data_IF_692216431584
#
_entry.id   IF_692216431584
#
_cell.length_a   1.000
_cell.length_b   1.000
_cell.length_c   1.000
_cell.angle_alpha   90.00
_cell.angle_beta   90.00
_cell.angle_gamma   90.00
#
_symmetry.space_group_name_H-M   'P 1'
#
loop_
_entity.id
_entity.type
_entity.pdbx_description
1 polymer ?
#
# COMPACT_ATOMS: atom_id res chain seq x y z
N UNK A 1 11.51 15.24 3.38
CA UNK A 1 10.38 15.03 3.09
C UNK A 1 9.92 13.07 3.48
N UNK A 2 10.75 12.49 3.20
CA UNK A 2 10.45 11.09 3.16
C UNK A 2 9.90 10.39 5.20
N UNK A 3 10.68 11.37 5.72
CA UNK A 3 9.77 11.01 7.32
C UNK A 3 8.68 11.40 7.21
N UNK A 4 8.08 12.49 7.01
CA UNK A 4 6.70 12.81 7.17
C UNK A 4 5.41 12.07 6.40
N UNK A 5 6.22 11.66 4.99
CA UNK A 5 5.46 10.29 4.63
C UNK A 5 5.20 9.19 5.28
N UNK A 6 6.33 8.72 6.06
CA UNK A 6 5.72 7.23 6.87
C UNK A 6 5.50 7.33 8.26
N UNK A 7 5.54 8.90 8.51
CA UNK A 7 4.35 9.45 9.66
C UNK A 7 2.60 9.08 9.37
N UNK A 8 2.32 9.69 8.28
CA UNK A 8 0.89 9.59 7.47
C UNK A 8 -0.03 8.42 7.76
N UNK A 9 0.92 7.80 7.58
CA UNK A 9 0.29 6.15 7.35
C UNK A 9 -0.20 5.86 8.72
N UNK A 10 0.22 6.06 10.14
CA UNK A 10 0.07 6.26 11.34
C UNK A 10 -0.58 7.18 12.46
N UNK A 11 -0.24 8.80 12.15
CA UNK A 11 -0.74 9.87 12.64
C UNK A 11 -2.44 9.97 12.67
N UNK A 12 -2.89 10.16 10.65
CA UNK A 12 -4.07 9.94 10.35
C UNK A 12 -4.93 9.09 11.04
N UNK A 13 -4.54 7.83 10.93
CA UNK A 13 -5.48 6.97 11.57
C UNK A 13 -5.93 7.29 13.53
N UNK A 14 -4.56 7.24 13.91
CA UNK A 14 -4.61 7.84 14.91
C UNK A 14 -5.54 9.09 15.26
N UNK A 15 -5.28 9.89 14.70
CA UNK A 15 -6.07 10.95 14.58
C UNK A 15 -8.33 10.90 14.62
N UNK A 16 -8.46 9.85 13.34
CA UNK A 16 -9.29 9.82 13.57
C UNK A 16 -9.85 8.82 14.85
N UNK A 17 -9.21 8.25 15.00
CA UNK A 17 -9.48 7.44 16.42
C UNK A 17 -9.52 8.50 17.74
N UNK A 18 -8.49 9.24 18.00
CA UNK A 18 -8.98 10.51 18.77
C UNK A 18 -10.06 11.29 18.71
N UNK A 19 -10.62 11.12 17.47
CA UNK A 19 -11.66 11.91 17.07
C UNK A 19 -13.28 11.19 17.54
N UNK A 20 -13.02 9.70 17.47
CA UNK A 20 -13.74 8.92 17.89
C UNK A 20 -14.42 8.91 19.01
N UNK A 21 -13.20 9.37 20.07
CA UNK A 21 -13.04 8.82 21.36
C UNK A 21 -13.80 10.26 22.28
N UNK A 22 -13.34 11.51 21.41
CA UNK A 22 -14.48 12.60 21.58
C UNK A 22 -15.39 12.50 21.75
N UNK A 23 -16.23 11.83 20.59
CA UNK A 23 -17.54 11.79 19.98
C UNK A 23 -18.19 10.42 20.91
N UNK A 24 -17.27 9.83 21.80
CA UNK A 24 -18.09 8.73 22.57
C UNK A 24 -18.58 7.79 22.13
N UNK A 25 -18.29 7.36 20.33
CA UNK A 25 -19.18 6.21 19.85
C UNK A 25 -18.90 4.81 20.49
N UNK A 26 -19.02 4.35 21.27
CA UNK A 26 -19.03 3.53 21.52
C UNK A 26 -19.32 1.83 20.83
N UNK A 27 -20.77 2.05 20.36
CA UNK A 27 -21.40 0.68 19.43
C UNK A 27 -21.45 1.11 18.04
N UNK A 28 -21.26 0.58 17.03
CA UNK A 28 -22.06 0.95 15.54
C UNK A 28 -23.10 -0.56 15.15
N UNK A 29 -24.38 -0.51 15.01
CA UNK A 29 -24.55 -1.39 14.59
C UNK A 29 -24.91 -1.25 13.47
N UNK A 30 -24.67 -2.44 12.44
CA UNK A 30 -24.71 -2.36 10.96
C UNK A 30 -25.70 -3.64 10.83
N UNK A 31 -26.76 -3.03 10.09
CA UNK A 31 -27.63 -3.79 9.63
C UNK A 31 -27.64 -5.34 8.49
N UNK A 32 -26.37 -5.18 8.41
CA UNK A 32 -25.54 -6.05 6.96
C UNK A 32 -24.25 -6.05 7.21
N UNK A 33 -23.81 -6.59 8.55
CA UNK A 33 -22.03 -6.60 9.25
C UNK A 33 -21.70 -7.48 8.15
N UNK A 34 -22.28 -9.22 7.72
CA UNK A 34 -21.75 -10.14 6.84
C UNK A 34 -21.75 -9.74 5.25
N UNK A 35 -22.24 -9.11 4.81
CA UNK A 35 -22.02 -8.63 3.50
C UNK A 35 -21.09 -7.30 3.30
N UNK A 36 -21.03 -6.57 4.63
CA UNK A 36 -20.01 -5.43 4.39
C UNK A 36 -18.53 -6.20 4.42
N UNK A 37 -18.43 -6.85 5.87
CA UNK A 37 -17.43 -7.19 5.78
C UNK A 37 -16.81 -8.32 4.99
N UNK A 38 -17.92 -8.91 4.18
CA UNK A 38 -17.46 -10.38 3.22
C UNK A 38 -16.91 -9.03 1.66
N UNK A 39 -17.76 -7.89 1.65
CA UNK A 39 -16.83 -7.03 0.32
C UNK A 39 -15.91 -6.59 0.77
N UNK A 40 -15.71 -6.05 2.05
CA UNK A 40 -14.10 -5.85 3.14
C UNK A 40 -13.10 -6.50 1.89
N UNK A 41 -13.36 -7.71 2.69
CA UNK A 41 -12.27 -9.10 2.16
C UNK A 41 -11.90 -8.96 0.97
N UNK A 42 -13.18 -9.24 0.25
CA UNK A 42 -12.98 -9.16 -1.39
C UNK A 42 -11.90 -7.95 -1.96
N UNK A 43 -12.33 -6.59 -1.51
CA UNK A 43 -11.39 -5.62 -2.14
C UNK A 43 -10.23 -5.00 -1.33
N UNK A 44 -9.35 -5.91 -0.13
CA UNK A 44 -8.80 -5.97 0.06
C UNK A 44 -8.06 -7.65 -0.38
N UNK A 45 -8.68 -8.52 -0.79
CA UNK A 45 -7.74 -8.97 -1.27
C UNK A 45 -7.41 -9.15 -3.00
N UNK A 46 -8.48 -8.08 -3.55
CA UNK A 46 -8.13 -7.91 -4.79
C UNK A 46 -7.07 -6.96 -5.36
N UNK A 47 -7.05 -6.03 -4.29
CA UNK A 47 -5.76 -4.82 -4.37
C UNK A 47 -4.30 -5.91 -3.60
N UNK A 48 -4.43 -6.47 -2.59
CA UNK A 48 -2.98 -7.06 -2.07
C UNK A 48 -2.89 -8.17 -3.58
N UNK A 49 -3.55 -8.89 -4.31
CA UNK A 49 -3.08 -9.62 -5.34
C UNK A 49 -2.83 -8.58 -6.54
N UNK A 50 -3.25 -7.58 -6.49
CA UNK A 50 -2.63 -6.92 -7.49
C UNK A 50 -1.36 -6.27 -7.17
N UNK A 51 -0.81 -5.85 -5.96
CA UNK A 51 0.33 -5.56 -5.56
C UNK A 51 1.69 -6.57 -5.77
N UNK A 52 0.75 -7.97 -5.29
CA UNK A 52 1.82 -9.40 -5.69
C UNK A 52 2.09 -9.57 -6.73
N UNK A 53 0.80 -9.02 -7.73
CA UNK A 53 1.57 -9.14 -9.57
C UNK A 53 2.36 -8.11 -9.82
N UNK A 54 2.28 -6.75 -9.85
CA UNK A 54 3.35 -5.82 -9.74
C UNK A 54 4.47 -6.24 -9.43
N UNK A 55 4.33 -6.47 -7.74
CA UNK A 55 5.80 -7.40 -7.53
C UNK A 55 6.88 -8.16 -8.54
N UNK A 56 5.92 -9.14 -8.93
CA UNK A 56 6.11 -10.09 -9.53
C UNK A 56 6.96 -9.75 -11.15
N UNK A 57 6.00 -8.25 -11.89
CA UNK A 57 6.29 -8.46 -12.80
C UNK A 57 7.82 -7.52 -12.48
N UNK A 58 7.80 -6.03 -11.79
CA UNK A 58 8.77 -5.47 -11.45
C UNK A 58 10.18 -6.60 -11.31
N UNK A 59 10.05 -7.95 -10.61
CA UNK A 59 10.97 -8.59 -10.10
C UNK A 59 11.55 -9.08 -11.44
N UNK A 60 10.24 -9.47 -12.36
CA UNK A 60 11.09 -10.15 -13.74
C UNK A 60 11.58 -9.07 -14.73
N UNK A 61 10.98 -7.83 -14.87
CA UNK A 61 11.56 -6.58 -15.33
C UNK A 61 13.14 -6.22 -15.14
N UNK A 62 12.92 -5.90 -13.66
CA UNK A 62 14.31 -5.62 -13.19
C UNK A 62 15.97 -6.80 -13.53
N UNK A 63 15.80 -7.61 -13.88
CA UNK A 63 16.61 -8.51 -14.26
C UNK A 63 17.89 -8.23 -15.17
N UNK A 64 17.63 -7.34 -16.32
CA UNK A 64 18.35 -6.84 -17.05
C UNK A 64 19.11 -5.45 -17.56
N UNK A 65 18.46 -4.60 -16.63
CA UNK A 65 18.92 -3.11 -16.79
C UNK A 65 18.55 -2.15 -16.01
N UNK A 66 17.42 -2.16 -14.99
CA UNK A 66 17.09 -1.48 -14.19
C UNK A 66 18.17 -1.86 -13.01
N UNK A 67 18.33 -3.08 -12.53
CA UNK A 67 19.41 -3.91 -11.63
C UNK A 67 20.37 -2.62 -11.18
N UNK A 68 21.09 -2.13 -12.18
CA UNK A 68 22.46 -1.36 -12.04
C UNK A 68 21.66 -0.21 -11.36
N UNK A 69 20.50 0.71 -11.80
CA UNK A 69 20.27 1.41 -11.34
C UNK A 69 20.03 1.83 -9.64
N UNK A 70 19.13 0.73 -9.47
CA UNK A 70 18.00 0.50 -8.35
C UNK A 70 19.59 0.41 -7.29
N UNK A 71 19.84 -0.73 -7.76
CA UNK A 71 21.15 -0.98 -6.65
C UNK A 71 22.15 -0.15 -6.33
N UNK A 72 22.34 0.97 -7.11
CA UNK A 72 23.53 2.04 -6.52
C UNK A 72 22.57 3.09 -5.76
N UNK A 73 21.25 3.33 -5.65
CA UNK A 73 20.64 4.05 -4.89
C UNK A 73 20.34 3.70 -3.43
N UNK A 74 20.00 2.41 -3.15
CA UNK A 74 20.11 2.12 -2.05
C UNK A 74 18.16 1.78 -2.28
N UNK A 75 17.68 2.22 -3.15
CA UNK A 75 15.88 2.37 -3.37
C UNK A 75 15.32 1.03 -3.29
N UNK A 76 15.87 -0.25 -3.51
CA UNK A 76 15.20 -1.79 -3.92
C UNK A 76 14.96 -2.24 -2.46
N UNK A 77 15.07 -1.59 -1.06
CA UNK A 77 14.67 -1.64 0.30
C UNK A 77 13.85 -1.24 0.91
N UNK A 78 14.08 0.32 0.06
CA UNK A 78 12.67 1.20 0.34
C UNK A 78 11.78 0.78 -0.88
N UNK A 79 11.59 0.34 -1.76
CA UNK A 79 10.76 -0.13 -2.58
C UNK A 79 9.84 -1.68 -1.87
N UNK A 80 10.75 -2.56 -1.84
CA UNK A 80 10.45 -3.26 -1.27
C UNK A 80 9.96 -3.45 -0.03
N UNK A 81 9.80 -2.80 0.70
CA UNK A 81 9.25 -2.01 2.72
C UNK A 81 7.82 -1.47 2.08
N UNK A 82 7.90 -0.58 1.24
CA UNK A 82 6.26 0.15 0.82
C UNK A 82 5.58 -0.62 -0.18
N UNK A 83 6.11 -1.56 -0.87
CA UNK A 83 5.49 -2.79 -0.97
C UNK A 83 4.88 -3.32 0.09
N UNK A 84 5.51 -3.89 1.03
CA UNK A 84 4.98 -4.86 1.95
C UNK A 84 3.87 -4.88 2.96
N UNK A 85 4.27 -3.17 3.38
CA UNK A 85 3.74 -2.74 4.11
C UNK A 85 1.44 -2.97 3.69
N UNK A 86 1.66 -2.42 2.67
CA UNK A 86 -0.28 -2.74 2.19
C UNK A 86 -0.38 -4.27 2.29
N UNK A 87 0.50 -4.85 2.03
CA UNK A 87 -0.21 -6.45 1.90
C UNK A 87 0.23 -7.02 3.41
N UNK A 88 0.81 -6.11 4.26
CA UNK A 88 1.01 -6.99 5.67
C UNK A 88 -0.83 -6.40 6.33
N UNK A 89 -0.90 -4.74 6.49
CA UNK A 89 -1.57 -4.21 6.91
C UNK A 89 -3.27 -5.39 6.43
N UNK A 90 -3.10 -5.35 4.92
CA UNK A 90 -4.34 -6.25 4.65
C UNK A 90 -4.90 -7.44 5.13
N UNK A 91 -3.69 -8.11 5.47
CA UNK A 91 -3.83 -9.36 5.58
C UNK A 91 -4.24 -9.34 6.81
N UNK A 92 -3.46 -8.41 7.83
CA UNK A 92 -4.05 -8.47 9.34
C UNK A 92 -5.89 -8.03 9.26
N UNK A 93 -6.65 -6.92 8.52
CA UNK A 93 -7.30 -6.89 7.96
C UNK A 93 -8.20 -7.74 8.13
N UNK A 94 -7.96 -8.61 6.79
CA UNK A 94 -8.16 -9.53 6.42
C UNK A 94 -9.14 -11.24 7.77
N UNK A 95 -7.74 -10.76 8.50
CA UNK A 95 -7.63 -11.95 9.53
C UNK A 95 -8.68 -11.23 11.00
N UNK A 96 -8.71 -9.69 11.41
CA UNK A 96 -9.25 -8.93 11.88
C UNK A 96 -11.15 -9.10 11.50
N UNK A 97 -11.47 -9.19 9.85
CA UNK A 97 -12.77 -9.44 9.30
C UNK A 97 -13.01 -10.48 10.09
N UNK A 98 -12.47 -11.69 9.32
CA UNK A 98 -12.90 -13.03 10.32
C UNK A 98 -12.94 -13.12 11.74
N UNK A 99 -12.34 -12.48 12.31
CA UNK A 99 -12.45 -12.61 13.80
C UNK A 99 -14.32 -11.65 14.29
N UNK A 100 -14.09 -10.89 13.71
CA UNK A 100 -15.66 -10.16 13.28
C UNK A 100 -16.40 -10.43 13.81
N UNK A 101 -17.15 -11.38 12.43
CA UNK A 101 -17.80 -12.50 11.89
C UNK A 101 -18.24 -13.59 13.02
N UNK A 102 -16.78 -13.88 13.58
CA UNK A 102 -17.18 -14.93 14.13
C UNK A 102 -17.74 -14.37 15.76
N UNK A 103 -17.14 -13.01 16.21
CA UNK A 103 -17.19 -12.91 17.35
C UNK A 103 -18.79 -11.55 17.31
N UNK A 104 -18.85 -10.88 16.39
CA UNK A 104 -20.05 -9.92 16.21
C UNK A 104 -21.56 -10.26 15.41
N UNK A 105 -22.43 -10.74 16.23
CA UNK A 105 -23.51 -11.08 15.16
C UNK A 105 -24.34 -9.88 14.71
N UNK A 106 -24.31 -8.37 15.08
CA UNK A 106 -25.10 -7.02 14.48
C UNK A 106 -24.38 -6.03 15.19
N UNK A 107 -23.42 -5.71 16.38
CA UNK A 107 -23.14 -5.14 17.09
C UNK A 107 -21.53 -5.11 17.28
N UNK A 108 -20.52 -4.55 16.91
CA UNK A 108 -19.49 -4.49 16.82
C UNK A 108 -19.02 -3.22 18.13
N UNK A 109 -18.55 -4.09 19.02
CA UNK A 109 -18.01 -3.54 20.55
C UNK A 109 -17.10 -2.41 20.23
N UNK A 110 -17.07 -1.31 21.00
CA UNK A 110 -16.59 -0.31 20.41
C UNK A 110 -14.97 -0.46 20.43
N UNK A 111 -14.29 -1.29 20.75
CA UNK A 111 -12.87 -1.43 20.69
C UNK A 111 -12.36 -2.23 19.66
N UNK A 112 -13.23 -3.12 19.12
CA UNK A 112 -13.08 -3.83 17.84
C UNK A 112 -13.42 -2.92 16.79
N UNK A 113 -13.99 -2.50 16.97
CA UNK A 113 -14.48 -1.36 15.92
C UNK A 113 -13.56 0.12 15.53
N UNK A 114 -13.24 0.25 16.40
CA UNK A 114 -12.17 1.37 16.37
C UNK A 114 -10.77 0.57 16.19
N UNK A 115 -10.67 -0.58 16.27
CA UNK A 115 -9.45 -0.95 15.44
C UNK A 115 -9.45 -1.49 14.00
N UNK A 116 -10.64 -1.94 13.97
CA UNK A 116 -11.01 -2.16 12.33
C UNK A 116 -11.29 -1.09 11.84
N UNK A 117 -11.97 -0.09 12.16
CA UNK A 117 -12.16 1.51 10.96
C UNK A 117 -10.69 1.94 11.04
N UNK A 118 -9.08 2.06 12.05
CA UNK A 118 -7.77 2.37 12.10
C UNK A 118 -7.33 1.31 10.76
N UNK A 119 -7.80 0.03 10.76
CA UNK A 119 -6.67 -0.91 9.97
C UNK A 119 -7.01 -0.67 8.82
N UNK A 120 -8.43 -0.34 8.49
CA UNK A 120 -8.97 0.33 7.33
C UNK A 120 -8.76 1.24 6.84
N UNK A 121 -8.51 2.30 7.47
CA UNK A 121 -7.97 3.53 7.04
C UNK A 121 -6.33 3.81 6.48
N UNK A 122 -5.55 3.25 7.54
CA UNK A 122 -4.13 2.39 7.05
C UNK A 122 -3.77 1.67 6.01
N UNK A 123 -4.69 0.76 5.55
CA UNK A 123 -4.69 0.41 4.31
C UNK A 123 -4.75 1.01 3.46
N UNK A 124 -6.11 1.69 3.33
CA UNK A 124 -6.29 3.03 1.92
C UNK A 124 -4.99 3.85 2.41
N UNK A 125 -4.41 4.43 3.01
CA UNK A 125 -3.25 5.43 3.10
C UNK A 125 -1.81 4.96 2.24
N UNK A 126 -1.67 3.33 2.56
CA UNK A 126 -0.57 2.67 2.45
C UNK A 126 -0.52 2.50 0.69
N UNK A 127 -1.86 2.11 0.67
CA UNK A 127 -2.13 2.08 -0.76
C UNK A 127 -2.05 3.51 -1.62
N UNK A 128 -2.38 4.43 -1.50
CA UNK A 128 -2.21 5.53 -1.92
C UNK A 128 -0.65 6.05 -2.18
N UNK A 129 -0.34 5.95 -0.99
CA UNK A 129 1.38 5.84 -0.89
C UNK A 129 2.30 4.83 -1.68
N UNK A 130 1.78 4.01 -1.74
CA UNK A 130 2.23 3.04 -3.19
C UNK A 130 2.21 3.22 -4.29
N UNK A 131 1.10 3.83 -4.85
CA UNK A 131 0.81 4.45 -6.10
C UNK A 131 1.75 5.38 -6.35
N UNK A 132 1.68 6.52 -4.90
CA UNK A 132 3.00 7.97 -5.63
C UNK A 132 3.98 7.35 -5.91
N UNK A 133 4.86 6.09 -5.15
CA UNK A 133 6.11 5.80 -5.36
C UNK A 133 6.05 5.19 -6.30
N UNK A 134 5.37 4.17 -6.75
CA UNK A 134 5.36 3.31 -7.85
C UNK A 134 5.31 4.79 -9.39
N UNK A 135 4.84 5.18 -9.02
CA UNK A 135 4.49 6.76 -10.50
C UNK A 135 6.13 7.56 -10.41
N UNK A 136 6.18 7.64 -9.00
CA UNK A 136 8.05 8.30 -9.02
C UNK A 136 8.89 7.17 -9.45
N UNK A 137 9.13 5.98 -9.19
CA UNK A 137 9.98 5.52 -9.32
C UNK A 137 9.94 5.35 -11.08
N UNK A 138 8.47 4.70 -11.54
CA UNK A 138 8.54 4.77 -13.01
C UNK A 138 8.90 6.00 -13.99
N UNK A 139 8.62 7.25 -13.42
CA UNK A 139 9.44 8.56 -13.91
C UNK A 139 10.94 8.25 -13.78
N UNK A 140 11.18 8.32 -13.28
CA UNK A 140 13.02 8.28 -12.59
C UNK A 140 13.27 7.17 -13.71
N UNK A 141 12.51 5.89 -13.85
CA UNK A 141 13.40 4.64 -14.41
C UNK A 141 13.16 5.15 -16.12
N UNK A 142 12.02 5.84 -16.21
CA UNK A 142 11.52 6.61 -17.95
C UNK A 142 12.69 7.70 -18.42
N UNK A 143 12.82 8.12 -18.01
CA UNK A 143 14.14 9.67 -18.03
C UNK A 143 16.02 9.08 -18.08
N UNK A 144 16.00 7.85 -16.88
CA UNK A 144 16.79 7.30 -17.45
C UNK A 144 17.13 6.21 -18.30
N UNK A 145 16.02 5.74 -18.81
CA UNK A 145 15.94 5.08 -20.52
C UNK A 145 16.11 6.00 -21.54
N UNK A 146 15.76 7.01 -21.12
CA UNK A 146 15.61 8.23 -22.43
C UNK A 146 17.22 8.38 -22.74
N UNK A 147 17.82 9.00 -21.53
CA UNK A 147 19.09 9.56 -21.86
C UNK A 147 20.09 8.69 -22.00
N UNK A 148 19.76 7.18 -21.66
CA UNK A 148 20.90 6.34 -22.43
C UNK A 148 20.96 5.59 -23.93
N UNK A 149 19.35 5.83 -24.00
CA UNK A 149 19.27 5.66 -25.19
C UNK A 149 20.04 7.22 -26.43
N UNK A 150 19.54 7.97 -25.87
CA UNK A 150 20.32 8.83 -26.48
C UNK A 150 21.43 8.58 -26.66
N UNK A 151 22.33 8.67 -25.93
CA UNK A 151 23.87 8.23 -25.77
C UNK A 151 24.08 7.47 -26.52
N UNK A 152 23.52 5.97 -26.55
CA UNK A 152 24.28 5.44 -27.66
C UNK A 152 23.64 5.56 -28.92
N UNK A 153 22.67 6.07 -29.02
CA UNK A 153 22.25 6.84 -30.46
C UNK A 153 23.32 7.71 -30.90
N UNK A 154 24.19 9.00 -29.73
CA UNK A 154 25.34 9.32 -30.29
C UNK A 154 26.41 8.74 -30.53
N UNK A 155 27.12 7.60 -29.89
CA UNK A 155 28.05 7.51 -30.14
C UNK A 155 27.81 6.53 -31.57
N UNK A 156 26.70 6.06 -31.74
CA UNK A 156 26.37 5.08 -33.29
C UNK A 156 26.90 5.94 -34.36
N UNK A 157 26.23 7.26 -34.04
CA UNK A 157 26.56 8.32 -35.06
C UNK A 157 27.72 8.92 -35.48
N UNK A 158 28.66 9.23 -34.38
CA UNK A 158 30.10 9.36 -34.48
C UNK A 158 31.02 8.10 -35.25
N UNK A 159 30.35 6.89 -35.32
CA UNK A 159 31.59 6.12 -36.31
C UNK A 159 30.80 5.95 -37.58
N UNK A 160 29.98 6.91 -38.02
CA UNK A 160 29.61 6.59 -39.29
C UNK A 160 30.86 7.73 -40.15
#
# INVERSE_FOLDING_TARGET
MRFLERFIVVILPILILFILNVLKISSVEIAKLDIFIGSLISAVATIVGFIIAIIAILIGVLDKQIMKIIHEKKSMNLLREYLFVPVVIGSLLIILSFVALIMCDKVVAGMLFKIFLFLIISFVIANIRLGIIMIYLFKEISEEYFETESKEKILRDDQI
#
